data_IF_757722345038
#
_entry.id   IF_757722345038
#
_cell.length_a   1.000
_cell.length_b   1.000
_cell.length_c   1.000
_cell.angle_alpha   90.00
_cell.angle_beta   90.00
_cell.angle_gamma   90.00
#
_symmetry.space_group_name_H-M   'P 1'
#
loop_
_entity.id
_entity.type
_entity.pdbx_description
1 polymer ?
#
# COMPACT_ATOMS: atom_id res chain seq x y z
N UNK A 1 -5.44 10.55 -18.78
CA UNK A 1 -6.15 10.47 -17.79
C UNK A 1 -5.61 11.16 -16.47
N UNK A 2 -6.01 12.35 -16.44
CA UNK A 2 -5.23 13.08 -15.06
C UNK A 2 -5.55 12.67 -13.65
N UNK A 3 -6.41 11.64 -14.01
CA UNK A 3 -7.15 10.90 -12.18
C UNK A 3 -6.07 10.24 -11.17
N UNK A 4 -5.44 9.48 -11.64
CA UNK A 4 -4.02 9.84 -11.00
C UNK A 4 -3.22 10.55 -10.02
N UNK A 5 -3.29 11.83 -10.47
CA UNK A 5 -3.19 12.83 -9.73
C UNK A 5 -3.89 13.17 -8.95
N UNK A 6 -5.40 13.23 -8.41
CA UNK A 6 -6.18 13.49 -7.64
C UNK A 6 -6.36 13.09 -6.71
N UNK A 7 -6.37 13.79 -5.50
CA UNK A 7 -5.70 13.37 -4.16
C UNK A 7 -7.41 13.62 -3.33
N UNK A 8 -7.87 12.71 -2.43
CA UNK A 8 -9.49 12.74 -1.96
C UNK A 8 -8.99 13.73 -0.34
N UNK A 9 -10.12 14.03 0.56
CA UNK A 9 -10.07 15.13 1.46
C UNK A 9 -8.97 14.35 3.04
N UNK A 10 -8.61 13.28 2.52
CA UNK A 10 -7.50 12.36 3.10
C UNK A 10 -6.32 12.40 3.14
N UNK A 11 -5.91 13.83 1.75
CA UNK A 11 -4.82 13.19 0.94
C UNK A 11 -4.12 12.17 0.46
N UNK A 12 -5.01 11.14 0.20
CA UNK A 12 -5.20 9.81 -0.27
C UNK A 12 -5.06 10.47 -2.02
N UNK A 13 -3.90 9.75 -2.37
CA UNK A 13 -3.92 9.30 -4.12
C UNK A 13 -4.66 7.85 -4.37
N UNK A 14 -5.36 7.83 -5.87
CA UNK A 14 -5.96 6.45 -5.79
C UNK A 14 -5.21 5.48 -5.41
N UNK A 15 -3.86 5.59 -5.44
CA UNK A 15 -2.88 3.99 -5.04
C UNK A 15 -2.90 4.49 -3.21
N UNK A 16 -3.17 4.95 -2.86
CA UNK A 16 -3.07 5.20 -1.73
C UNK A 16 -4.93 4.23 -0.86
N UNK A 17 -5.89 4.71 -1.36
CA UNK A 17 -6.85 3.89 -1.19
C UNK A 17 -6.69 2.76 -1.95
N UNK A 18 -6.17 2.12 -3.28
CA UNK A 18 -5.94 0.37 -3.29
C UNK A 18 -4.98 0.23 -2.37
N UNK A 19 -4.18 0.80 -1.71
CA UNK A 19 -3.00 0.26 -0.70
C UNK A 19 -3.52 -0.38 0.16
N UNK A 20 -4.77 0.88 0.90
CA UNK A 20 -5.77 0.25 1.97
C UNK A 20 -6.50 -0.74 1.90
N UNK A 21 -7.02 -0.54 0.72
CA UNK A 21 -8.47 -1.05 0.83
C UNK A 21 -8.45 -2.61 0.01
N UNK A 22 -7.75 -2.62 -1.03
CA UNK A 22 -7.66 -3.62 -2.30
C UNK A 22 -7.15 -5.38 -1.02
N UNK A 23 -7.46 -6.05 -2.49
CA UNK A 23 -6.92 -7.60 -2.33
C UNK A 23 -6.46 -8.55 -3.52
N UNK A 24 -5.64 -8.64 -3.81
CA UNK A 24 -4.85 -8.84 -3.92
C UNK A 24 -4.86 -10.67 -4.81
N UNK A 25 -5.62 -10.78 -5.85
CA UNK A 25 -6.00 -12.44 -5.85
C UNK A 25 -4.63 -13.41 -5.55
N UNK A 26 -4.55 -14.56 -5.40
CA UNK A 26 -3.10 -15.06 -5.20
C UNK A 26 -3.10 -15.71 -6.90
N UNK A 27 -2.08 -15.32 -7.75
CA UNK A 27 -1.49 -16.00 -9.05
C UNK A 27 -2.22 -15.07 -10.38
N UNK A 28 -2.46 -13.94 -9.89
CA UNK A 28 -2.64 -12.77 -10.92
C UNK A 28 -1.81 -11.61 -11.25
N UNK A 29 -1.60 -11.02 -11.93
CA UNK A 29 -0.71 -9.74 -12.14
C UNK A 29 -2.04 -8.94 -11.73
N UNK A 30 -2.48 -7.62 -10.91
CA UNK A 30 -3.38 -6.54 -11.05
C UNK A 30 -3.31 -6.11 -11.84
N UNK A 31 -4.31 -5.79 -13.24
CA UNK A 31 -3.81 -5.15 -14.15
C UNK A 31 -4.57 -3.16 -13.52
N UNK A 32 -5.08 -3.41 -12.64
CA UNK A 32 -5.49 -1.85 -11.69
C UNK A 32 -4.29 -1.37 -11.09
N UNK A 33 -3.35 -2.23 -10.72
CA UNK A 33 -1.95 -1.85 -10.00
C UNK A 33 -1.48 -1.11 -10.67
N UNK A 34 -0.84 -2.10 -11.88
CA UNK A 34 0.15 -2.20 -13.23
C UNK A 34 -0.49 -0.67 -14.29
N UNK A 35 -1.68 -0.55 -14.28
CA UNK A 35 -2.15 0.90 -14.60
C UNK A 35 -1.97 1.98 -13.86
N UNK A 36 -2.05 2.11 -12.36
CA UNK A 36 -1.96 3.20 -11.79
C UNK A 36 -0.40 3.46 -11.41
N UNK A 37 0.36 2.30 -11.41
CA UNK A 37 2.23 2.66 -11.27
C UNK A 37 2.60 3.23 -12.80
N UNK A 38 1.65 2.59 -14.22
CA UNK A 38 2.34 3.00 -15.35
C UNK A 38 1.46 4.54 -15.78
N UNK A 39 0.37 5.01 -15.06
CA UNK A 39 -0.13 5.93 -15.42
C UNK A 39 0.72 7.05 -14.44
N UNK A 40 1.24 6.67 -13.23
CA UNK A 40 1.39 7.72 -12.76
C UNK A 40 2.52 6.82 -11.08
N UNK A 41 3.37 6.86 -11.44
CA UNK A 41 4.92 6.31 -10.64
C UNK A 41 4.84 7.10 -9.71
N UNK A 42 5.24 8.65 -9.73
CA UNK A 42 5.82 9.53 -8.64
C UNK A 42 4.56 8.94 -7.44
N UNK A 43 2.87 8.37 -7.42
CA UNK A 43 2.07 8.37 -6.80
C UNK A 43 2.25 7.71 -5.67
N UNK A 44 3.81 6.43 -6.08
CA UNK A 44 4.31 5.69 -5.07
C UNK A 44 4.61 6.32 -3.88
N UNK A 45 5.48 7.62 -3.87
CA UNK A 45 6.14 8.46 -2.88
C UNK A 45 5.49 9.53 -2.63
N UNK A 46 3.92 9.92 -3.10
CA UNK A 46 3.08 10.76 -1.90
C UNK A 46 3.01 10.60 -0.98
N UNK A 47 2.40 11.48 0.18
CA UNK A 47 2.17 11.61 1.51
C UNK A 47 0.75 11.43 1.55
N UNK A 48 0.17 11.10 2.11
CA UNK A 48 -1.46 11.23 2.34
C UNK A 48 -1.23 12.10 4.05
N UNK A 49 -2.64 13.30 4.80
CA UNK A 49 -2.37 13.51 5.68
C UNK A 49 -2.32 12.88 7.04
N UNK A 50 -2.05 11.61 6.76
CA UNK A 50 -1.01 10.52 8.27
C UNK A 50 0.67 11.13 7.84
N UNK A 51 0.96 11.63 6.97
CA UNK A 51 2.25 11.72 6.48
C UNK A 51 2.36 10.33 5.61
N UNK A 52 1.82 9.19 5.51
CA UNK A 52 1.80 8.01 4.85
C UNK A 52 1.97 8.02 3.32
N UNK A 53 3.20 6.95 2.90
CA UNK A 53 3.12 7.03 1.76
C UNK A 53 1.82 5.41 1.12
N UNK A 54 1.83 5.14 0.18
CA UNK A 54 1.10 3.75 -0.39
C UNK A 54 1.51 3.32 0.42
N UNK A 55 2.90 2.54 0.40
CA UNK A 55 3.42 1.04 1.57
C UNK A 55 3.41 1.19 2.14
N UNK A 56 3.75 2.05 2.92
CA UNK A 56 3.69 2.60 4.44
C UNK A 56 2.02 2.33 4.93
N UNK A 57 0.99 2.62 4.23
CA UNK A 57 -0.56 2.04 4.44
C UNK A 57 -0.97 1.00 3.92
N UNK A 58 -0.45 0.34 3.03
CA UNK A 58 -0.36 -1.28 3.10
C UNK A 58 0.33 -2.03 3.89
N UNK A 59 1.62 -1.47 4.17
CA UNK A 59 1.53 -2.22 5.36
C UNK A 59 1.04 -2.31 6.93
N UNK A 60 0.29 -0.96 7.23
CA UNK A 60 -0.34 -1.02 8.63
C UNK A 60 -1.81 -1.20 8.17
N UNK A 61 -2.43 -1.72 7.11
CA UNK A 61 -3.72 -2.19 6.45
C UNK A 61 -3.52 -3.57 6.72
N UNK A 62 -1.68 -4.33 6.84
CA UNK A 62 -1.39 -5.79 6.40
C UNK A 62 -1.69 -6.30 5.21
N UNK A 63 -1.34 -5.46 4.31
CA UNK A 63 -1.94 -5.81 2.92
C UNK A 63 -0.27 -6.07 1.90
N UNK A 64 0.27 -7.48 2.35
CA UNK A 64 1.41 -8.30 2.16
C UNK A 64 1.23 -7.99 0.64
N UNK A 65 0.61 -8.72 0.42
CA UNK A 65 0.52 -8.41 -1.32
C UNK A 65 0.88 -7.27 -2.28
N UNK A 66 0.37 -6.13 -1.32
CA UNK A 66 0.16 -4.92 -2.17
C UNK A 66 1.66 -4.35 -1.79
N UNK A 67 2.03 -4.55 -0.72
CA UNK A 67 3.40 -4.45 0.21
C UNK A 67 4.86 -4.60 -0.81
N UNK A 68 4.49 -6.19 -1.56
CA UNK A 68 5.48 -6.51 -2.37
C UNK A 68 5.21 -6.53 -3.45
N UNK A 69 4.35 -5.76 -3.87
CA UNK A 69 3.97 -5.53 -5.72
C UNK A 69 4.98 -3.97 -5.99
N UNK A 70 4.23 -3.26 -4.49
CA UNK A 70 4.99 -1.63 -4.54
C UNK A 70 6.34 -1.79 -4.18
N UNK A 71 7.06 -2.87 -3.42
CA UNK A 71 8.83 -3.09 -3.39
C UNK A 71 9.08 -3.44 -4.97
N UNK A 72 8.52 -4.30 -5.69
CA UNK A 72 9.17 -4.64 -6.82
C UNK A 72 9.07 -3.63 -7.98
N UNK A 73 8.31 -2.58 -7.82
CA UNK A 73 7.57 -1.53 -8.96
C UNK A 73 8.47 -0.67 -8.00
N UNK A 74 8.99 0.13 -7.10
CA UNK A 74 8.98 1.29 -6.64
C UNK A 74 10.24 0.87 -5.29
N UNK A 75 11.26 0.08 -5.34
CA UNK A 75 11.67 0.12 -4.70
C UNK A 75 12.42 1.11 -3.58
N UNK A 76 12.83 2.24 -3.93
CA UNK A 76 12.96 3.35 -3.67
C UNK A 76 12.29 3.79 -2.39
N UNK A 77 10.55 3.40 -2.09
CA UNK A 77 9.52 3.65 -1.45
C UNK A 77 9.90 2.81 0.09
N UNK A 78 10.92 1.82 0.01
CA UNK A 78 10.93 0.97 1.19
C UNK A 78 11.92 1.99 2.47
N UNK A 79 12.49 2.90 2.13
CA UNK A 79 13.28 4.00 2.97
C UNK A 79 12.47 4.86 3.42
N UNK A 80 11.60 5.47 3.03
CA UNK A 80 10.51 5.90 3.31
C UNK A 80 10.38 6.47 4.62
N UNK A 81 9.82 6.99 5.37
CA UNK A 81 9.77 7.15 6.86
C UNK A 81 8.54 8.19 7.31
N UNK A 82 7.54 7.77 7.86
CA UNK A 82 6.28 8.51 8.25
C UNK A 82 6.65 9.12 9.35
N UNK A 83 5.75 10.37 9.89
CA UNK A 83 6.23 11.20 10.95
C UNK A 83 6.85 10.99 11.90
N UNK A 84 6.98 9.80 12.65
CA UNK A 84 7.63 8.80 13.90
C UNK A 84 9.03 8.22 13.68
N UNK A 85 9.11 8.58 11.98
CA UNK A 85 10.35 7.77 11.55
C UNK A 85 9.94 6.28 11.35
N UNK A 86 9.07 5.94 10.79
CA UNK A 86 9.12 4.58 10.93
C UNK A 86 8.92 4.35 9.72
N UNK A 87 9.65 3.22 8.77
CA UNK A 87 9.08 2.63 7.30
C UNK A 87 7.79 1.36 7.22
N UNK A 88 8.32 1.43 6.42
CA UNK A 88 7.05 -0.06 6.18
C UNK A 88 7.35 -1.06 6.81
N UNK A 89 8.56 -2.07 7.39
CA UNK A 89 8.47 -2.69 8.07
C UNK A 89 8.59 -2.78 9.56
N UNK A 90 8.76 -1.60 9.96
CA UNK A 90 8.04 -1.02 11.39
C UNK A 90 6.44 -0.62 11.69
N UNK A 91 5.72 -0.83 10.46
CA UNK A 91 4.53 -0.34 10.40
C UNK A 91 3.32 -1.88 10.05
N UNK A 92 4.24 -2.88 9.58
CA UNK A 92 3.62 -3.88 8.99
C UNK A 92 2.81 -4.70 10.33
N UNK A 93 1.49 -4.95 9.93
CA UNK A 93 0.89 -5.51 10.85
C UNK A 93 1.28 -7.30 9.75
N UNK A 94 0.84 -8.23 10.99
CA UNK A 94 0.20 -9.37 10.70
C UNK A 94 -0.83 -9.55 11.02
N UNK A 95 -1.29 -10.19 10.35
CA UNK A 95 -3.03 -10.55 10.09
C UNK A 95 -2.74 -12.17 10.76
N UNK A 96 -3.01 -12.12 12.36
CA UNK A 96 -3.01 -13.37 13.20
C UNK A 96 -3.88 -14.10 12.25
N UNK A 97 -3.96 -15.43 11.49
CA UNK A 97 -5.01 -16.51 11.70
C UNK A 97 -5.81 -16.92 12.96
N UNK A 98 -6.99 -16.19 13.19
CA UNK A 98 -7.62 -16.65 14.21
C UNK A 98 -8.29 -18.42 13.87
N UNK A 99 -6.76 -19.40 14.26
CA UNK A 99 -6.94 -20.85 14.11
C UNK A 99 -7.96 -20.73 15.05
N UNK A 100 -8.67 -20.71 15.16
CA UNK A 100 -10.20 -21.09 16.32
C UNK A 100 -9.31 -22.65 16.59
N UNK A 101 -8.80 -22.44 18.10
CA UNK A 101 -8.29 -23.71 18.35
C UNK A 101 -9.07 -24.86 18.99
N UNK A 102 -10.06 -24.16 18.97
CA UNK A 102 -11.62 -25.53 19.37
C UNK A 102 -12.62 -26.00 19.02
N UNK A 103 -12.28 -27.15 18.18
CA UNK A 103 -13.34 -27.97 17.49
C UNK A 103 -12.61 -29.23 17.80
N UNK A 104 -12.29 -29.58 19.04
CA UNK A 104 -12.30 -30.78 19.32
C UNK A 104 -13.78 -31.60 19.12
#
# INVERSE_FOLDING_TARGET
SDAACFVNNLGETPLHVYARCSFFPVNKKDEVFETMIAKNISAAYARDKDGLTPLLRAAKCGRFKIVLALLERCPQSAYIRDSDGKTFLHLLRFEGGNVDEHST
#
